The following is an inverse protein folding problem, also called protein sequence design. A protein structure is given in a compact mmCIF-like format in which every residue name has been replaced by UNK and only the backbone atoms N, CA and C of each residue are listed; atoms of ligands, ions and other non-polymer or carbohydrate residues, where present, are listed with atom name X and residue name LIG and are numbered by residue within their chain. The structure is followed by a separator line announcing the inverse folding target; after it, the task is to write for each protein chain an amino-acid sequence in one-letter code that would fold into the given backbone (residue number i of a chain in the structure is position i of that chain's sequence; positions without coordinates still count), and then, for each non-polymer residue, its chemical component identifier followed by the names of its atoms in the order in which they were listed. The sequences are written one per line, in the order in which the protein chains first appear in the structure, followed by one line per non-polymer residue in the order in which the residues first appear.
data_IF_587433522271
#
_entry.id   IF_587433522271
#
_cell.length_a   1.000
_cell.length_b   1.000
_cell.length_c   1.000
_cell.angle_alpha   90.00
_cell.angle_beta   90.00
_cell.angle_gamma   90.00
#
_symmetry.space_group_name_H-M   'P 1'
#
loop_
_entity.id
_entity.type
_entity.pdbx_description
1 polymer ?
#
# COMPACT_ATOMS: atom_id res chain seq x y z
N UNK A 1 -4.99 -6.56 2.22
CA UNK A 1 -4.88 -7.73 2.20
C UNK A 1 -5.38 -8.76 3.16
N UNK A 2 -6.12 -8.70 4.37
CA UNK A 2 -6.54 -9.66 5.52
C UNK A 2 -7.67 -10.36 4.50
N UNK A 3 -8.64 -9.92 3.74
CA UNK A 3 -9.37 -10.53 3.11
C UNK A 3 -9.11 -11.54 1.89
N UNK A 4 -7.99 -11.58 2.06
CA UNK A 4 -7.15 -12.56 1.03
C UNK A 4 -6.26 -13.60 1.92
N UNK A 5 -6.14 -13.39 3.26
CA UNK A 5 -5.54 -14.12 3.64
C UNK A 5 -7.08 -14.78 4.49
N UNK A 6 -8.21 -14.26 5.00
CA UNK A 6 -9.44 -14.98 4.98
C UNK A 6 -9.56 -15.82 3.62
N UNK A 7 -10.07 -15.29 2.97
CA UNK A 7 -9.82 -16.62 1.19
C UNK A 7 -9.28 -17.36 1.40
N UNK A 8 -7.64 -17.82 1.83
CA UNK A 8 -7.28 -18.67 1.71
C UNK A 8 -7.01 -19.35 2.47
N UNK A 9 -7.31 -18.98 4.13
CA UNK A 9 -7.59 -19.99 4.97
C UNK A 9 -9.16 -20.92 4.15
N UNK A 10 -10.26 -20.31 4.59
CA UNK A 10 -10.99 -20.79 3.83
C UNK A 10 -10.95 -21.96 3.23
N UNK A 11 -9.84 -21.99 2.24
CA UNK A 11 -9.41 -23.24 1.22
C UNK A 11 -8.87 -24.04 1.58
N UNK A 12 -7.80 -24.08 2.79
CA UNK A 12 -6.59 -24.67 3.48
C UNK A 12 -6.91 -24.69 4.49
N UNK A 13 -7.91 -25.06 5.02
CA UNK A 13 -8.76 -25.52 6.58
C UNK A 13 -7.82 -26.47 7.22
N UNK A 14 -6.60 -27.19 6.70
CA UNK A 14 -5.86 -27.92 7.68
C UNK A 14 -4.81 -27.01 8.41
N UNK A 15 -4.56 -25.82 7.62
CA UNK A 15 -3.64 -24.74 7.84
C UNK A 15 -4.00 -23.87 9.15
N UNK A 16 -3.07 -23.09 10.01
CA UNK A 16 -3.60 -22.02 10.88
C UNK A 16 -2.92 -21.24 10.85
N UNK A 17 -3.68 -20.11 11.22
CA UNK A 17 -2.47 -18.88 11.00
C UNK A 17 -2.79 -18.01 12.28
N UNK A 18 -1.55 -17.51 12.34
CA UNK A 18 -1.37 -16.35 13.54
C UNK A 18 -0.95 -15.22 13.10
N UNK A 19 -1.61 -13.99 12.90
CA UNK A 19 -1.76 -12.76 11.68
C UNK A 19 -0.72 -12.12 12.97
N UNK A 20 0.55 -10.87 12.97
CA UNK A 20 0.80 -10.06 13.78
C UNK A 20 0.61 -9.03 12.58
N UNK A 21 0.28 -7.95 13.07
CA UNK A 21 0.10 -6.87 11.94
C UNK A 21 0.74 -5.94 12.36
N UNK A 22 1.78 -5.07 11.68
CA UNK A 22 2.65 -4.50 11.98
C UNK A 22 3.30 -3.56 11.01
N UNK A 23 3.16 -2.28 11.02
CA UNK A 23 4.31 -1.31 9.97
C UNK A 23 5.56 -1.19 10.30
N UNK A 24 6.07 -1.75 11.42
CA UNK A 24 7.41 -1.55 11.79
C UNK A 24 8.25 -3.00 11.27
N UNK A 25 9.57 -2.50 10.99
CA UNK A 25 10.73 -3.83 10.65
C UNK A 25 10.48 -5.16 11.40
N UNK A 26 10.04 -6.08 10.87
CA UNK A 26 9.86 -7.33 11.73
C UNK A 26 11.51 -7.87 11.47
N UNK A 27 11.75 -8.02 12.87
CA UNK A 27 12.85 -9.04 13.38
C UNK A 27 12.03 -10.77 13.66
N UNK A 28 12.43 -11.47 12.61
CA UNK A 28 11.57 -12.95 12.40
C UNK A 28 12.01 -13.69 13.76
N UNK A 29 13.21 -13.91 13.95
CA UNK A 29 13.85 -14.77 15.01
C UNK A 29 13.04 -14.51 16.19
N UNK A 30 13.38 -13.13 16.82
CA UNK A 30 12.79 -12.66 18.17
C UNK A 30 11.25 -12.10 18.15
N UNK A 31 10.58 -11.74 16.96
CA UNK A 31 8.57 -11.78 16.99
C UNK A 31 8.41 -13.25 16.58
N UNK A 32 9.33 -14.53 16.63
CA UNK A 32 8.45 -15.90 16.11
C UNK A 32 8.05 -15.68 14.82
N UNK A 33 7.84 -15.01 13.86
CA UNK A 33 7.99 -15.14 12.50
C UNK A 33 7.93 -16.15 11.43
N UNK A 34 7.33 -16.94 10.72
CA UNK A 34 7.53 -17.80 9.82
C UNK A 34 7.52 -17.01 8.52
N UNK A 35 6.73 -16.08 8.38
CA UNK A 35 6.60 -15.27 6.70
C UNK A 35 6.35 -13.71 6.87
N UNK A 36 6.48 -13.18 6.13
CA UNK A 36 6.26 -11.34 6.34
C UNK A 36 5.78 -10.92 4.76
N UNK A 37 4.47 -10.57 4.60
CA UNK A 37 4.21 -9.86 3.75
C UNK A 37 3.91 -8.23 3.93
N UNK A 38 4.72 -7.88 3.02
CA UNK A 38 5.24 -6.00 2.89
C UNK A 38 5.24 -5.69 1.58
N UNK A 39 5.18 -4.15 1.59
CA UNK A 39 5.51 -3.14 0.70
C UNK A 39 7.11 -2.73 0.48
N UNK A 40 7.54 -3.17 -0.36
CA UNK A 40 8.76 -2.13 -0.43
C UNK A 40 9.89 -3.96 -0.24
N UNK A 41 11.10 -3.58 -1.52
CA UNK A 41 12.01 -4.60 -1.46
C UNK A 41 12.50 -5.00 -0.23
N UNK A 42 12.90 -6.15 0.35
CA UNK A 42 13.83 -6.36 1.59
C UNK A 42 15.31 -6.32 1.23
N UNK A 43 15.58 -5.27 2.38
CA UNK A 43 16.78 -4.67 2.00
C UNK A 43 17.92 -5.91 2.24
N UNK A 44 17.74 -6.86 3.28
CA UNK A 44 18.36 -7.70 4.02
C UNK A 44 18.76 -9.21 2.75
N UNK A 45 20.13 -9.07 2.89
CA UNK A 45 20.45 -10.25 1.63
C UNK A 45 20.41 -11.13 2.40
N UNK A 46 20.19 -11.60 3.73
CA UNK A 46 19.99 -12.72 4.28
C UNK A 46 18.29 -13.50 4.12
N UNK A 47 17.43 -12.86 3.96
CA UNK A 47 16.30 -13.08 3.46
C UNK A 47 15.88 -13.81 2.15
N UNK A 48 15.02 -15.03 2.21
CA UNK A 48 14.31 -14.66 1.05
C UNK A 48 13.34 -14.26 0.63
N UNK A 49 13.41 -13.86 -0.51
CA UNK A 49 12.35 -12.60 -0.72
C UNK A 49 11.78 -13.53 -2.05
N UNK A 50 10.02 -13.29 -1.83
CA UNK A 50 8.96 -13.28 -3.22
C UNK A 50 8.22 -12.12 -3.74
N UNK A 51 8.89 -11.57 -4.59
CA UNK A 51 8.12 -10.57 -5.49
C UNK A 51 6.65 -11.15 -5.97
N UNK A 52 5.61 -10.35 -5.19
CA UNK A 52 4.37 -10.64 -5.80
C UNK A 52 4.01 -10.34 -6.62
N UNK A 53 3.49 -8.51 -6.79
CA UNK A 53 4.02 -8.22 -8.18
C UNK A 53 4.19 -6.63 -7.66
N UNK A 54 4.62 -5.92 -8.88
CA UNK A 54 4.42 -4.43 -8.86
C UNK A 54 2.88 -3.92 -8.65
N UNK A 55 3.08 -2.87 -7.81
CA UNK A 55 2.20 -1.89 -7.04
C UNK A 55 2.12 -0.58 -7.51
N UNK A 56 1.41 -0.28 -8.40
CA UNK A 56 1.40 1.27 -8.69
C UNK A 56 0.74 2.20 -7.67
N UNK A 57 1.73 3.06 -7.24
CA UNK A 57 1.14 4.01 -6.21
C UNK A 57 -0.16 5.04 -6.94
N UNK A 58 -0.86 5.65 -6.10
CA UNK A 58 -1.93 6.80 -6.58
C UNK A 58 -2.21 8.09 -5.36
N UNK A 59 -2.29 8.73 -6.17
CA UNK A 59 -2.96 10.37 -4.96
C UNK A 59 -4.16 9.91 -5.21
N UNK A 60 -4.96 10.22 -4.02
CA UNK A 60 -6.75 9.77 -3.72
C UNK A 60 -7.12 10.80 -2.98
N UNK A 61 -8.32 10.40 -3.41
CA UNK A 61 -8.92 11.57 -1.94
C UNK A 61 -10.93 10.99 -2.09
N UNK A 62 -11.25 11.18 -0.49
CA UNK A 62 -12.74 11.15 -0.90
C UNK A 62 -13.81 12.20 -1.80
N UNK A 63 -14.36 12.23 -2.50
CA UNK A 63 -15.14 13.29 -3.28
C UNK A 63 -15.37 14.23 -2.41
N UNK A 64 -16.29 14.13 -1.24
CA UNK A 64 -16.27 14.89 -0.40
C UNK A 64 -15.27 16.19 0.12
N UNK A 65 -14.02 15.48 0.22
CA UNK A 65 -12.72 16.44 0.11
C UNK A 65 -12.86 17.15 -1.07
N UNK A 66 -12.56 17.09 -1.88
CA UNK A 66 -12.68 17.27 -3.37
C UNK A 66 -13.55 18.41 -3.61
N UNK A 67 -14.72 18.17 -3.16
CA UNK A 67 -16.34 19.31 -3.39
C UNK A 67 -15.76 20.22 -2.27
N UNK A 68 -15.31 20.21 -1.00
CA UNK A 68 -14.64 21.58 -0.63
C UNK A 68 -13.60 21.94 -0.75
N UNK A 69 -12.26 21.35 -1.02
CA UNK A 69 -11.02 22.03 -1.23
C UNK A 69 -10.92 22.12 -2.89
N UNK A 70 -11.53 21.99 -3.79
CA UNK A 70 -11.40 21.69 -5.49
C UNK A 70 -10.62 20.52 -5.76
N UNK A 71 -10.50 20.25 -6.73
CA UNK A 71 -9.45 19.31 -7.41
C UNK A 71 -7.82 19.77 -7.92
N UNK A 72 -6.65 19.14 -7.21
CA UNK A 72 -5.51 19.29 -7.36
C UNK A 72 -5.52 18.62 -9.51
N UNK A 73 -5.02 19.81 -9.87
CA UNK A 73 -4.48 19.13 -11.59
C UNK A 73 -3.30 19.30 -11.64
N UNK A 74 -2.01 19.80 -10.82
CA UNK A 74 -0.63 19.77 -11.21
C UNK A 74 -0.41 19.25 -9.93
N UNK A 75 0.99 18.90 -9.57
CA UNK A 75 1.74 18.62 -8.13
C UNK A 75 2.00 20.25 -7.23
N UNK A 76 2.20 20.95 -7.44
CA UNK A 76 2.30 22.32 -7.88
C UNK A 76 0.96 22.98 -6.56
N UNK A 77 -0.12 22.54 -6.65
CA UNK A 77 -1.28 22.64 -5.97
C UNK A 77 -1.44 22.32 -5.03
N UNK A 78 -0.63 20.93 -4.92
CA UNK A 78 -1.11 20.04 -3.20
C UNK A 78 -0.23 21.29 -1.93
N UNK A 79 0.29 22.00 -2.27
CA UNK A 79 0.72 22.82 -1.57
C UNK A 79 -0.57 23.46 -1.00
N UNK A 80 -1.38 23.62 -1.22
CA UNK A 80 -2.72 24.30 -0.90
C UNK A 80 -3.97 23.23 -0.02
N UNK A 81 -3.32 21.84 -0.12
CA UNK A 81 -4.15 21.00 0.20
C UNK A 81 -3.66 20.18 1.60
N UNK A 82 -4.62 19.69 2.33
CA UNK A 82 -4.31 18.67 3.58
C UNK A 82 -3.64 17.31 2.86
N UNK A 83 -2.18 17.15 3.42
CA UNK A 83 -2.07 15.70 3.24
C UNK A 83 -2.21 14.59 4.49
N UNK A 84 -2.26 13.48 3.85
CA UNK A 84 -2.47 12.49 5.41
C UNK A 84 -1.14 11.83 4.66
N UNK A 85 -0.13 11.67 5.91
CA UNK A 85 0.92 11.01 5.69
C UNK A 85 0.92 9.61 6.71
N UNK A 86 1.76 9.24 5.79
CA UNK A 86 2.46 8.24 6.36
C UNK A 86 3.08 8.30 7.46
N UNK A 87 3.82 7.73 8.67
CA UNK A 87 5.07 7.83 9.38
C UNK A 87 5.96 6.46 9.66
N UNK A 88 7.41 6.57 9.33
CA UNK A 88 8.16 5.13 9.39
C UNK A 88 8.93 5.99 10.88
N UNK A 89 8.99 5.18 11.77
CA UNK A 89 9.79 5.56 12.85
C UNK A 89 9.34 7.08 13.64
N UNK A 90 10.23 7.73 12.98
CA UNK A 90 10.28 9.28 13.46
C UNK A 90 10.31 10.17 12.19
N UNK A 91 10.12 9.32 11.02
CA UNK A 91 10.27 10.35 9.36
C UNK A 91 9.01 10.47 9.15
N UNK A 92 8.13 11.48 9.38
CA UNK A 92 6.81 12.00 8.40
C UNK A 92 7.35 11.75 7.11
N UNK A 93 6.44 11.31 6.02
CA UNK A 93 6.46 11.07 4.72
C UNK A 93 5.83 12.11 4.09
N UNK A 94 5.91 13.38 4.35
CA UNK A 94 5.79 14.53 3.80
C UNK A 94 6.05 14.96 2.51
N UNK A 95 7.02 14.68 2.44
CA UNK A 95 7.55 14.85 0.50
C UNK A 95 7.16 13.84 -0.13
N UNK A 96 5.86 14.40 -1.39
CA UNK A 96 5.70 13.46 -2.03
C UNK A 96 6.25 13.55 -3.59
N UNK A 97 6.38 12.11 -3.97
CA UNK A 97 7.43 12.52 -5.31
C UNK A 97 6.93 12.30 -6.60
N UNK A 98 6.48 12.80 -7.34
CA UNK A 98 5.45 12.14 -8.43
C UNK A 98 6.02 12.26 -10.21
N UNK A 99 5.96 11.70 -10.44
CA UNK A 99 6.90 11.54 -12.03
C UNK A 99 5.44 11.80 -13.36
N UNK A 100 5.95 12.57 -14.48
CA UNK A 100 5.35 12.41 -15.93
C UNK A 100 6.33 11.87 -17.07
N UNK A 101 5.47 11.87 -18.07
CA UNK A 101 6.54 11.18 -19.71
C UNK A 101 8.13 11.98 -19.65
N UNK A 102 8.28 12.72 -18.80
CA UNK A 102 9.41 14.30 -18.98
C UNK A 102 9.92 14.64 -17.39
N UNK A 103 9.46 14.32 -16.47
CA UNK A 103 10.07 15.02 -15.48
C UNK A 103 9.71 14.78 -13.99
N UNK A 104 10.16 14.74 -12.89
CA UNK A 104 9.90 14.14 -11.69
C UNK A 104 9.88 16.07 -10.98
N UNK A 105 8.62 15.65 -10.13
CA UNK A 105 8.01 16.72 -9.20
C UNK A 105 8.12 16.21 -7.63
N UNK A 106 8.90 16.77 -6.90
CA UNK A 106 8.73 16.78 -5.74
C UNK A 106 8.41 18.26 -4.70
N UNK A 107 7.17 17.83 -4.20
CA UNK A 107 6.14 18.61 -3.53
C UNK A 107 6.40 18.51 -2.23
N UNK A 108 7.06 19.19 -0.95
CA UNK A 108 6.50 19.12 0.67
C UNK A 108 5.34 19.72 1.12
N UNK A 109 4.48 19.02 1.40
CA UNK A 109 3.08 19.66 1.93
C UNK A 109 2.94 19.84 2.94
N UNK A 110 2.34 20.80 3.73
CA UNK A 110 2.17 21.47 5.03
C UNK A 110 0.93 21.15 5.08
N UNK A 111 0.77 21.04 6.81
CA UNK A 111 -0.16 20.43 7.55
C UNK A 111 -0.74 18.72 7.37
N UNK A 112 -2.07 18.71 7.87
CA UNK A 112 -2.56 17.47 7.69
C UNK A 112 -2.28 16.20 9.05
N UNK A 113 -2.76 15.42 8.78
CA UNK A 113 -2.34 14.31 9.83
C UNK A 113 -1.09 13.03 8.76
N UNK A 114 -0.61 12.51 10.23
CA UNK A 114 0.46 11.66 10.22
C UNK A 114 0.54 10.60 10.94
N UNK A 115 0.45 9.25 10.88
CA UNK A 115 -0.25 7.97 11.50
C UNK A 115 1.19 7.16 11.29
N UNK A 116 1.49 5.98 11.90
CA UNK A 116 2.11 5.17 11.70
C UNK A 116 1.88 3.95 11.42
N UNK A 117 0.41 3.95 10.95
CA UNK A 117 -0.21 3.23 10.97
C UNK A 117 -0.96 3.29 9.19
N UNK A 118 -0.94 2.79 8.45
CA UNK A 118 -1.21 2.98 6.71
C UNK A 118 -2.97 2.66 6.51
N UNK A 119 -3.38 1.79 7.61
CA UNK A 119 -4.98 1.52 7.52
C UNK A 119 -5.69 2.50 8.24
N UNK A 120 -5.28 3.43 9.14
CA UNK A 120 -5.46 5.10 9.95
C UNK A 120 -5.63 5.56 8.89
N UNK A 121 -4.34 5.77 8.07
CA UNK A 121 -4.08 7.13 6.92
C UNK A 121 -5.27 6.95 5.67
N UNK A 122 -5.49 5.10 5.56
CA UNK A 122 -6.37 5.04 4.19
C UNK A 122 -8.15 5.55 4.89
N UNK A 123 -8.22 5.41 6.39
CA UNK A 123 -9.56 5.70 6.56
C UNK A 123 -9.44 7.21 6.66
N UNK A 124 -8.57 7.96 7.30
CA UNK A 124 -8.62 9.27 7.44
C UNK A 124 -8.97 9.53 5.70
N UNK A 125 -8.25 9.22 4.64
CA UNK A 125 -8.98 9.56 3.23
C UNK A 125 -10.28 9.44 2.58
N UNK A 126 -10.58 8.21 3.08
CA UNK A 126 -11.87 7.85 2.50
C UNK A 126 -13.21 8.76 3.50
N UNK A 127 -12.76 9.36 5.03
CA UNK A 127 -13.73 9.77 5.60
C UNK A 127 -13.50 11.41 5.06
N UNK A 128 -12.78 11.90 4.09
CA UNK A 128 -12.70 13.02 3.35
C UNK A 128 -11.63 14.02 4.11
N UNK A 129 -10.90 13.79 4.76
CA UNK A 129 -9.44 14.94 5.75
C UNK A 129 -8.36 15.17 5.28
N UNK A 130 -8.19 14.32 3.52
CA UNK A 130 -7.24 15.30 2.99
C UNK A 130 -7.13 14.19 1.86
N UNK A 131 -5.66 14.85 1.00
CA UNK A 131 -4.93 13.75 -0.22
C UNK A 131 -4.06 12.31 0.64
N UNK A 132 -3.91 11.56 0.03
CA UNK A 132 -3.15 10.59 0.52
C UNK A 132 -2.34 9.94 -0.89
N UNK A 133 -1.42 9.70 -0.55
CA UNK A 133 -0.68 8.94 -1.67
C UNK A 133 -0.22 7.10 -1.27
N UNK A 134 -1.20 6.29 -1.86
CA UNK A 134 -1.43 5.01 -1.41
C UNK A 134 -0.96 4.36 -2.53
N UNK A 135 -0.58 2.61 -2.43
CA UNK A 135 -0.60 1.95 -3.03
C UNK A 135 -2.39 1.86 -3.76
N UNK A 136 -2.68 1.15 -4.66
CA UNK A 136 -3.86 1.15 -5.83
C UNK A 136 -4.36 -0.38 -4.81
N UNK A 137 -3.68 -1.05 -4.53
CA UNK A 137 -3.83 -2.50 -3.66
C UNK A 137 -4.63 -1.96 -2.78
N UNK A 138 -4.12 -1.52 -1.54
CA UNK A 138 -4.24 -1.07 -0.52
C UNK A 138 -5.89 -0.08 -0.49
N UNK A 139 -6.01 0.57 -1.68
CA UNK A 139 -7.52 1.47 -1.71
C UNK A 139 -8.16 0.97 -2.73
N UNK A 140 -8.15 -0.61 -2.96
CA UNK A 140 -8.71 -1.22 -4.35
C UNK A 140 -9.89 -1.37 -3.69
N UNK A 141 -10.24 -1.56 -2.74
CA UNK A 141 -12.24 -1.81 -2.36
C UNK A 141 -12.90 -0.18 -2.39
N UNK A 142 -11.60 0.41 -2.05
CA UNK A 142 -12.60 1.89 -2.14
C UNK A 142 -12.61 2.06 -3.61
N UNK A 143 -11.19 2.40 -4.31
CA UNK A 143 -11.66 2.69 -5.34
C UNK A 143 -12.62 2.20 -6.45
N UNK A 144 -12.62 0.37 -6.29
CA UNK A 144 -14.02 -0.06 -6.79
C UNK A 144 -15.13 0.49 -6.96
N UNK A 145 -15.52 1.06 -5.31
CA UNK A 145 -16.69 1.11 -4.62
C UNK A 145 -17.15 2.70 -5.27
N UNK A 146 -15.89 3.77 -5.92
CA UNK A 146 -16.13 4.76 -5.35
C UNK A 146 -15.66 5.71 -4.77
N UNK A 147 -15.71 5.07 -3.68
CA UNK A 147 -15.50 6.37 -1.92
C UNK A 147 -14.56 6.71 -2.23
N UNK A 148 -13.40 6.61 -3.11
CA UNK A 148 -12.43 7.46 -3.06
C UNK A 148 -11.88 7.48 -4.95
N UNK A 149 -11.28 8.42 -5.40
CA UNK A 149 -11.04 8.90 -6.57
C UNK A 149 -9.35 9.13 -6.96
N UNK A 150 -8.64 8.52 -7.80
CA UNK A 150 -7.51 9.04 -8.05
C UNK A 150 -7.88 10.20 -8.78
N UNK A 151 -6.67 10.91 -8.15
CA UNK A 151 -6.67 12.20 -8.35
C UNK A 151 -4.91 12.83 -9.27
N UNK A 152 -4.83 13.38 -10.01
CA UNK A 152 -3.85 13.52 -11.23
C UNK A 152 -3.09 12.27 -11.78
N UNK A 153 -4.42 11.61 -12.43
CA UNK A 153 -4.04 10.60 -12.85
C UNK A 153 -2.65 10.20 -13.61
N UNK A 154 -2.31 12.03 -14.21
CA UNK A 154 -1.01 11.93 -15.44
C UNK A 154 0.21 11.79 -14.85
N UNK A 155 0.22 12.26 -13.02
CA UNK A 155 1.27 12.63 -11.89
C UNK A 155 1.11 11.62 -11.06
N UNK A 156 2.51 10.16 -11.72
CA UNK A 156 2.23 8.56 -11.09
C UNK A 156 2.87 9.15 -10.09
N UNK A 157 2.81 9.23 -8.79
CA UNK A 157 3.58 8.46 -7.38
C UNK A 157 4.31 7.68 -7.43
N UNK A 158 5.68 7.37 -6.89
CA UNK A 158 7.00 6.38 -7.11
C UNK A 158 6.35 5.07 -6.72
N UNK A 159 5.94 4.29 -7.46
CA UNK A 159 5.39 2.80 -7.33
C UNK A 159 5.72 2.09 -6.11
N UNK A 160 5.37 1.06 -5.51
CA UNK A 160 6.05 -0.16 -4.69
C UNK A 160 5.74 -1.35 -5.45
N UNK A 161 6.63 -2.09 -4.35
CA UNK A 161 6.55 -4.08 -4.78
C UNK A 161 6.10 -4.26 -3.56
N UNK A 162 4.98 -5.57 -4.31
CA UNK A 162 4.28 -6.06 -2.73
C UNK A 162 5.41 -7.95 -2.89
N UNK A 163 6.13 -8.37 -1.58
CA UNK A 163 6.65 -9.10 -1.60
C UNK A 163 6.31 -10.41 0.03
N UNK A 164 6.80 -11.26 -0.24
CA UNK A 164 6.59 -12.28 0.61
C UNK A 164 7.88 -12.93 1.00
N UNK A 165 8.55 -12.96 2.39
CA UNK A 165 9.51 -12.20 2.86
C UNK A 165 9.76 -13.83 3.91
N UNK A 166 10.91 -14.71 3.62
CA UNK A 166 10.86 -14.99 4.47
C UNK A 166 12.13 -15.51 5.59
N UNK A 167 12.72 -15.90 6.55
CA UNK A 167 13.73 -15.54 7.01
C UNK A 167 14.39 -16.77 6.15
N UNK A 168 14.64 -17.86 6.12
CA UNK A 168 15.50 -18.99 5.67
C UNK A 168 14.78 -19.31 4.47
N UNK A 169 15.88 -20.01 3.90
CA UNK A 169 14.89 -21.05 2.66
C UNK A 169 14.55 -22.56 3.14
N UNK A 170 14.39 -22.88 4.34
CA UNK A 170 13.92 -23.92 5.21
C UNK A 170 12.65 -22.88 5.45
N UNK A 171 12.20 -22.29 5.48
CA UNK A 171 11.38 -21.59 5.75
C UNK A 171 9.73 -21.77 4.76
N UNK A 172 10.57 -21.73 3.51
CA UNK A 172 10.06 -22.09 2.42
C UNK A 172 8.66 -23.47 1.95
N UNK A 173 7.80 -23.78 3.07
CA UNK A 173 7.57 -24.81 3.16
C UNK A 173 6.34 -24.87 1.66
N UNK A 174 6.08 -25.97 1.56
CA UNK A 174 4.87 -26.21 0.48
C UNK A 174 3.57 -25.10 0.62
N UNK A 175 2.95 -25.23 2.00
CA UNK A 175 2.24 -23.57 2.28
C UNK A 175 2.50 -22.45 2.00
N UNK A 176 3.67 -22.05 2.10
CA UNK A 176 4.09 -20.75 1.37
C UNK A 176 4.31 -20.72 0.26
N UNK A 177 4.48 -21.55 -0.55
CA UNK A 177 4.27 -21.55 -2.08
C UNK A 177 2.48 -21.23 -2.30
N UNK A 178 1.67 -22.05 -1.62
CA UNK A 178 0.38 -21.98 -2.18
C UNK A 178 -0.06 -20.40 -1.85
N UNK A 179 0.57 -19.85 -0.68
CA UNK A 179 0.08 -18.45 -0.18
C UNK A 179 0.70 -17.70 -1.04
N UNK A 180 1.87 -17.99 -1.52
CA UNK A 180 2.56 -16.79 -2.40
C UNK A 180 1.85 -16.93 -4.08
N UNK A 181 0.99 -18.12 -4.31
CA UNK A 181 1.07 -18.51 -5.62
C UNK A 181 -0.60 -17.66 -5.49
N UNK A 182 -1.33 -17.50 -4.74
CA UNK A 182 -3.04 -17.04 -4.10
C UNK A 182 -2.74 -15.65 -4.23
N UNK A 183 -1.88 -14.96 -3.62
CA UNK A 183 -1.43 -13.75 -3.70
C UNK A 183 -0.94 -12.98 -4.97
N UNK A 184 -0.63 -13.73 -5.51
CA UNK A 184 -0.03 -13.36 -6.90
C UNK A 184 -1.26 -13.20 -7.72
N UNK A 185 -2.39 -14.47 -7.75
CA UNK A 185 -3.32 -14.34 -8.69
C UNK A 185 -4.49 -13.47 -8.04
N UNK A 186 -4.65 -13.48 -7.22
CA UNK A 186 -5.07 -12.10 -6.06
C UNK A 186 -5.18 -10.71 -6.55
N UNK A 187 -3.82 -10.34 -6.55
CA UNK A 187 -2.70 -8.95 -6.47
C UNK A 187 -2.92 -8.86 -8.43
N UNK A 188 -3.03 -9.61 -9.14
CA UNK A 188 -3.21 -9.44 -10.45
C UNK A 188 -4.50 -9.60 -11.25
N UNK A 189 -5.17 -10.18 -10.76
CA UNK A 189 -6.92 -9.78 -10.66
C UNK A 189 -7.48 -8.66 -10.37
N UNK A 190 -7.10 -8.19 -8.77
CA UNK A 190 -7.32 -6.65 -8.75
C UNK A 190 -6.60 -5.84 -9.18
N UNK A 191 -5.82 -5.50 -9.81
CA UNK A 191 -4.94 -4.48 -10.46
C UNK A 191 -5.79 -4.53 -11.99
N UNK A 192 -6.03 -5.92 -12.43
CA UNK A 192 -6.65 -5.86 -13.93
C UNK A 192 -7.89 -5.00 -13.69
N UNK A 193 -8.85 -5.44 -12.46
CA UNK A 193 -10.56 -4.86 -12.59
C UNK A 193 -9.95 -2.99 -12.47
N UNK A 194 -8.94 -2.57 -11.72
CA UNK A 194 -8.48 -1.14 -11.23
C UNK A 194 -8.23 -0.59 -12.59
N UNK A 195 -7.64 -1.30 -13.53
CA UNK A 195 -7.26 -0.59 -14.81
C UNK A 195 -8.46 -0.89 -16.03
N UNK A 196 -9.82 -1.41 -15.89
CA UNK A 196 -10.98 -1.86 -16.22
C UNK A 196 -11.86 -0.56 -15.98
N UNK A 197 -11.64 -0.31 -14.95
CA UNK A 197 -12.73 0.98 -14.34
C UNK A 197 -12.28 2.88 -14.55
#
# INVERSE_FOLDING_TARGET
MIPWLDEFMQTHTQLSLRANISDSNIDFYRDSVDIALRYGKPNDASMYGFKICDVPSILCAAQSYLDTHGTPAHPHDLTEHKGLFYQLQDIIKDVWVFSDASEEFKVKLHGGHAANDGDLVRRWCVSGKGLAVKSCLDMSNELLAGNVISVMPNFKPTPTELWLVCPSRQSITPAVRLLRDAFREKSASILKALIAK
#
